data_IF_155271840032
#
_entry.id   IF_155271840032
#
_cell.length_a   1.000
_cell.length_b   1.000
_cell.length_c   1.000
_cell.angle_alpha   90.00
_cell.angle_beta   90.00
_cell.angle_gamma   90.00
#
_symmetry.space_group_name_H-M   'P 1'
#
loop_
_entity.id
_entity.type
_entity.pdbx_description
1 polymer ?
#
# COMPACT_ATOMS: atom_id res chain seq x y z
N UNK A 1 28.50 24.38 -25.00
CA UNK A 1 28.16 24.80 -23.78
C UNK A 1 27.38 25.26 -23.89
N UNK A 2 27.56 26.25 -25.24
CA UNK A 2 26.32 28.41 -25.31
C UNK A 2 24.68 27.35 -24.92
N UNK A 3 24.73 26.60 -25.80
CA UNK A 3 23.30 25.65 -26.43
C UNK A 3 22.63 25.49 -24.96
N UNK A 4 23.90 24.53 -24.63
CA UNK A 4 22.77 23.40 -23.15
C UNK A 4 22.43 24.75 -22.14
N UNK A 5 23.12 25.82 -22.00
CA UNK A 5 22.74 26.99 -21.07
C UNK A 5 22.19 27.53 -21.14
N UNK A 6 21.02 28.10 -22.48
CA UNK A 6 20.48 28.34 -23.35
C UNK A 6 18.85 27.82 -22.57
N UNK A 7 19.02 25.99 -23.24
CA UNK A 7 18.34 24.84 -23.14
C UNK A 7 18.07 25.18 -21.57
N UNK A 8 18.68 25.27 -20.91
CA UNK A 8 18.27 24.66 -19.50
C UNK A 8 17.81 26.02 -18.67
N UNK A 9 17.85 27.94 -19.46
CA UNK A 9 17.28 28.37 -18.49
C UNK A 9 15.79 28.29 -19.40
N UNK A 10 16.02 28.22 -20.70
CA UNK A 10 14.46 28.07 -20.87
C UNK A 10 13.59 27.30 -20.64
N UNK A 11 14.08 26.02 -20.13
CA UNK A 11 13.04 24.81 -19.05
C UNK A 11 12.90 25.45 -17.58
N UNK A 12 14.10 26.34 -17.20
CA UNK A 12 13.84 26.79 -15.87
C UNK A 12 12.44 27.55 -16.15
N UNK A 13 12.64 29.23 -17.10
CA UNK A 13 11.43 29.86 -17.33
C UNK A 13 10.37 29.35 -17.76
N UNK A 14 10.44 28.30 -18.10
CA UNK A 14 8.62 27.70 -19.00
C UNK A 14 8.33 26.84 -17.68
N UNK A 15 8.63 26.37 -16.61
CA UNK A 15 8.56 25.85 -15.26
C UNK A 15 8.43 27.02 -14.45
N UNK A 16 8.99 27.86 -14.50
CA UNK A 16 8.60 29.14 -13.29
C UNK A 16 7.40 30.04 -13.86
N UNK A 17 7.18 30.11 -15.28
CA UNK A 17 6.01 30.85 -15.98
C UNK A 17 4.70 30.35 -15.82
N UNK A 18 4.80 29.18 -15.39
CA UNK A 18 3.38 28.34 -15.66
C UNK A 18 3.28 27.30 -14.65
N UNK A 19 2.75 27.80 -13.42
CA UNK A 19 2.50 26.36 -12.08
C UNK A 19 2.21 25.32 -13.01
N UNK A 20 1.19 25.11 -14.10
CA UNK A 20 0.62 24.02 -14.72
C UNK A 20 1.29 23.49 -15.92
N UNK A 21 3.10 24.00 -16.20
CA UNK A 21 3.54 23.35 -17.07
C UNK A 21 3.76 21.91 -16.66
N UNK A 22 3.78 20.95 -17.81
CA UNK A 22 4.09 19.75 -18.06
C UNK A 22 5.25 19.64 -18.73
N UNK A 23 6.72 19.22 -18.56
CA UNK A 23 7.58 18.93 -19.66
C UNK A 23 7.31 17.47 -19.95
N UNK A 24 7.94 17.46 -21.08
CA UNK A 24 7.81 16.19 -22.19
C UNK A 24 8.84 14.90 -21.90
N UNK A 25 9.03 14.10 -22.31
CA UNK A 25 9.80 13.08 -21.61
C UNK A 25 11.25 13.46 -22.43
N UNK A 26 11.24 14.03 -23.86
CA UNK A 26 12.32 14.21 -24.49
C UNK A 26 12.91 15.71 -23.59
N UNK A 27 12.72 16.83 -23.27
CA UNK A 27 12.69 17.46 -22.20
C UNK A 27 13.16 17.04 -21.11
N UNK A 28 12.44 16.44 -19.94
CA UNK A 28 13.36 15.87 -19.08
C UNK A 28 14.70 14.69 -19.04
N UNK A 29 14.97 14.06 -20.36
CA UNK A 29 15.64 13.41 -20.69
C UNK A 29 17.16 14.56 -21.61
N UNK A 30 16.55 15.32 -22.02
CA UNK A 30 17.78 16.71 -22.40
C UNK A 30 18.56 17.05 -21.29
N UNK A 31 17.61 17.93 -20.38
CA UNK A 31 17.64 18.54 -19.01
C UNK A 31 18.22 17.32 -18.12
N UNK A 32 18.17 16.29 -17.67
CA UNK A 32 19.37 15.21 -16.98
C UNK A 32 20.11 14.95 -18.19
N UNK A 33 20.82 14.55 -19.00
CA UNK A 33 21.95 14.67 -20.05
C UNK A 33 22.96 16.25 -19.56
N UNK A 34 22.11 17.55 -20.00
CA UNK A 34 23.48 18.53 -19.39
C UNK A 34 23.60 18.34 -17.51
N UNK A 35 22.54 17.49 -17.05
CA UNK A 35 23.04 17.77 -15.47
C UNK A 35 24.21 17.01 -15.12
N UNK A 36 24.20 15.62 -16.13
CA UNK A 36 25.60 14.79 -15.69
C UNK A 36 26.74 15.26 -16.70
N UNK A 37 26.53 16.05 -17.78
CA UNK A 37 27.56 16.56 -18.50
C UNK A 37 28.50 18.01 -18.19
N UNK A 38 27.72 18.68 -17.61
CA UNK A 38 28.65 19.72 -17.01
C UNK A 38 28.98 19.57 -15.24
N UNK A 39 29.80 18.97 -15.39
CA UNK A 39 31.07 18.75 -13.86
C UNK A 39 31.34 20.82 -13.65
N UNK A 40 31.57 21.26 -14.36
CA UNK A 40 32.17 22.78 -14.50
C UNK A 40 30.96 24.11 -14.13
N UNK A 41 30.39 23.38 -14.45
CA UNK A 41 28.72 24.64 -14.12
C UNK A 41 28.51 25.38 -12.87
N UNK A 42 27.98 26.57 -12.64
CA UNK A 42 27.55 27.33 -11.71
C UNK A 42 26.38 26.19 -10.58
N UNK A 43 27.21 25.94 -9.59
CA UNK A 43 26.52 25.20 -8.43
C UNK A 43 24.69 25.29 -8.23
N UNK A 44 24.44 26.66 -8.59
CA UNK A 44 22.91 27.16 -8.57
C UNK A 44 22.60 26.84 -9.37
N UNK A 45 22.39 27.39 -10.86
CA UNK A 45 21.84 26.59 -11.83
C UNK A 45 21.74 24.97 -11.63
N UNK A 46 22.90 24.10 -10.96
CA UNK A 46 22.10 22.91 -11.22
C UNK A 46 21.46 22.22 -9.95
N UNK A 47 21.30 23.10 -9.03
CA UNK A 47 20.72 23.04 -7.79
C UNK A 47 19.34 23.24 -8.12
N UNK A 48 18.88 24.29 -8.83
CA UNK A 48 17.71 24.44 -9.81
C UNK A 48 17.05 23.78 -10.91
N UNK A 49 17.73 23.33 -11.66
CA UNK A 49 17.09 21.88 -12.74
C UNK A 49 16.88 21.16 -11.38
N UNK A 50 17.76 20.77 -10.55
CA UNK A 50 17.06 19.75 -10.33
C UNK A 50 16.32 19.33 -9.55
N UNK A 51 16.06 20.84 -8.66
CA UNK A 51 14.58 21.29 -7.83
C UNK A 51 13.78 21.43 -9.06
N UNK A 52 13.49 21.37 -10.38
CA UNK A 52 12.15 21.53 -10.85
C UNK A 52 12.09 19.91 -11.88
N UNK A 53 12.94 18.97 -11.93
CA UNK A 53 13.04 17.57 -12.25
C UNK A 53 12.25 17.29 -10.96
N UNK A 54 12.75 17.54 -9.62
CA UNK A 54 12.11 17.06 -8.27
C UNK A 54 10.28 17.09 -8.97
N UNK A 55 9.45 18.19 -9.28
CA UNK A 55 8.47 18.67 -9.47
C UNK A 55 7.88 17.67 -10.63
N UNK A 56 8.32 16.59 -10.58
CA UNK A 56 7.36 15.52 -12.24
C UNK A 56 7.99 14.36 -11.68
N UNK A 57 8.92 13.97 -10.21
CA UNK A 57 9.45 12.46 -10.40
C UNK A 57 8.39 11.59 -9.40
N UNK A 58 6.64 11.80 -9.67
CA UNK A 58 5.67 11.29 -9.10
C UNK A 58 4.44 11.27 -10.01
N UNK A 59 4.96 12.04 -11.11
CA UNK A 59 3.88 12.34 -12.47
C UNK A 59 3.80 10.96 -13.53
N UNK A 60 2.72 10.11 -12.98
CA UNK A 60 2.13 8.94 -13.79
C UNK A 60 2.30 9.19 -15.03
N UNK A 61 2.38 10.28 -15.99
CA UNK A 61 1.95 10.28 -17.38
C UNK A 61 3.55 10.34 -18.30
N UNK A 62 4.51 10.43 -17.21
CA UNK A 62 6.19 10.02 -17.35
C UNK A 62 6.37 9.05 -17.75
N UNK A 63 7.15 8.22 -18.78
CA UNK A 63 7.02 6.74 -19.09
C UNK A 63 8.10 6.47 -17.88
N UNK A 64 8.25 5.47 -17.72
CA UNK A 64 8.92 4.61 -16.69
C UNK A 64 10.53 4.62 -17.00
N UNK A 65 10.62 4.53 -18.01
CA UNK A 65 12.14 4.91 -18.37
C UNK A 65 12.66 6.56 -17.82
N UNK A 66 11.92 7.25 -18.57
CA UNK A 66 12.41 8.87 -17.84
C UNK A 66 12.21 8.84 -16.68
N UNK A 67 10.78 8.69 -15.72
CA UNK A 67 11.32 8.55 -14.34
C UNK A 67 12.47 8.57 -13.64
N UNK A 68 12.52 6.65 -14.15
CA UNK A 68 13.88 6.11 -13.70
C UNK A 68 15.19 7.20 -13.60
N UNK A 69 14.99 7.37 -14.90
CA UNK A 69 16.74 8.33 -15.71
C UNK A 69 16.48 9.52 -14.72
N UNK A 70 15.32 10.55 -14.23
CA UNK A 70 15.06 11.40 -13.74
C UNK A 70 15.86 11.28 -11.83
N UNK A 71 15.08 10.22 -11.63
CA UNK A 71 15.75 9.38 -10.32
C UNK A 71 16.95 9.48 -9.94
N UNK A 72 17.62 8.48 -11.35
CA UNK A 72 19.00 8.26 -10.68
C UNK A 72 20.23 9.49 -11.41
N UNK A 73 19.53 10.82 -12.12
CA UNK A 73 20.16 11.80 -11.72
C UNK A 73 20.28 12.53 -10.74
N UNK A 74 19.23 12.54 -9.91
CA UNK A 74 18.92 13.00 -8.90
C UNK A 74 20.14 12.43 -7.42
N UNK A 75 19.90 11.05 -7.47
CA UNK A 75 20.41 10.24 -6.90
C UNK A 75 22.29 10.15 -6.65
N UNK A 76 22.79 10.48 -7.88
CA UNK A 76 24.17 10.44 -8.11
C UNK A 76 24.38 12.07 -7.81
N UNK A 77 24.06 13.21 -7.63
CA UNK A 77 24.37 14.25 -7.49
C UNK A 77 23.78 14.66 -6.33
N UNK A 78 23.40 13.80 -4.99
CA UNK A 78 22.64 13.84 -3.76
C UNK A 78 23.88 14.09 -3.06
N UNK A 79 23.88 15.48 -2.20
CA UNK A 79 24.56 15.73 -1.50
C UNK A 79 24.41 15.95 -0.15
N UNK A 80 24.42 16.67 1.04
CA UNK A 80 24.01 16.90 2.15
C UNK A 80 23.45 18.47 2.26
N UNK A 81 24.54 19.14 0.81
CA UNK A 81 24.17 20.73 0.39
C UNK A 81 22.66 20.92 -0.54
N UNK A 82 22.82 20.04 -0.89
CA UNK A 82 21.62 19.74 -2.47
C UNK A 82 20.56 19.65 -1.19
N UNK A 83 20.85 18.35 -0.48
CA UNK A 83 19.14 17.91 0.41
C UNK A 83 19.13 19.47 1.37
N UNK A 84 19.55 20.05 2.10
CA UNK A 84 19.61 21.28 2.87
C UNK A 84 18.94 22.30 1.62
N UNK A 85 19.53 22.36 0.59
CA UNK A 85 18.51 23.35 -0.42
C UNK A 85 17.19 22.81 -0.96
N UNK A 86 16.99 21.42 -0.67
CA UNK A 86 15.59 21.29 -0.88
C UNK A 86 14.75 21.51 -0.05
N UNK A 87 15.16 20.98 0.79
CA UNK A 87 14.03 21.59 2.11
C UNK A 87 14.29 22.87 2.59
N UNK A 88 14.98 23.60 2.27
CA UNK A 88 14.94 24.98 2.27
C UNK A 88 13.86 25.75 1.17
N UNK A 89 13.91 25.49 -0.36
CA UNK A 89 12.49 24.78 -0.84
C UNK A 89 11.36 24.45 -1.00
N UNK A 90 11.50 23.47 0.02
CA UNK A 90 10.33 22.67 0.14
C UNK A 90 9.44 23.56 1.32
N UNK A 91 10.31 24.06 2.28
CA UNK A 91 9.02 24.46 3.75
C UNK A 91 8.21 25.68 4.04
N UNK A 92 8.69 26.35 2.68
CA UNK A 92 7.71 27.61 1.64
C UNK A 92 6.49 27.73 1.53
N UNK A 93 6.89 26.05 0.56
CA UNK A 93 6.00 25.80 -0.12
C UNK A 93 4.78 24.68 -0.08
N UNK A 94 4.53 24.29 1.57
CA UNK A 94 4.31 23.50 1.85
C UNK A 94 2.95 24.39 2.25
N UNK A 95 1.69 23.58 3.06
CA UNK A 95 0.41 23.89 2.86
C UNK A 95 0.94 24.04 4.85
N UNK A 96 0.80 25.30 5.64
CA UNK A 96 0.72 25.77 6.48
C UNK A 96 -0.84 26.04 7.47
N UNK A 97 -1.82 24.87 7.29
CA UNK A 97 -2.75 24.97 8.33
C UNK A 97 -2.60 24.35 9.60
N UNK A 98 -3.28 24.78 10.80
CA UNK A 98 -3.23 24.51 12.23
C UNK A 98 -3.70 23.07 12.06
N UNK A 99 -2.60 22.17 12.55
CA UNK A 99 -2.83 20.90 12.73
C UNK A 99 -3.27 20.62 14.36
N UNK A 100 -4.44 20.53 14.82
CA UNK A 100 -4.49 20.33 16.54
C UNK A 100 -4.14 18.78 16.33
N UNK A 101 -4.05 17.77 16.14
CA UNK A 101 -3.67 16.82 16.41
C UNK A 101 -1.76 16.55 16.53
N UNK A 102 -1.28 16.96 16.17
CA UNK A 102 0.28 17.35 16.35
C UNK A 102 0.62 18.89 16.74
N UNK A 103 1.89 18.66 17.77
CA UNK A 103 2.83 19.16 18.45
C UNK A 103 3.75 20.33 17.74
N UNK A 104 4.00 21.51 18.31
CA UNK A 104 4.54 22.31 17.36
C UNK A 104 5.93 21.52 17.08
N UNK A 105 6.50 20.67 17.23
CA UNK A 105 7.35 19.33 17.13
C UNK A 105 7.38 18.52 16.10
N UNK A 106 6.21 18.19 16.29
CA UNK A 106 5.37 17.52 15.46
C UNK A 106 5.32 15.68 15.57
N UNK A 107 5.10 15.74 17.14
CA UNK A 107 4.74 14.72 17.99
C UNK A 107 3.04 14.77 18.30
N UNK A 108 2.37 13.48 18.08
CA UNK A 108 1.64 13.81 18.91
C UNK A 108 1.36 14.70 20.26
N UNK A 109 -0.13 15.89 20.44
CA UNK A 109 -0.01 16.24 20.98
C UNK A 109 -0.64 15.24 22.43
N UNK A 110 -0.22 15.87 23.74
CA UNK A 110 -0.89 15.48 24.91
C UNK A 110 -2.20 16.10 25.06
N UNK A 111 -3.99 15.22 24.96
CA UNK A 111 -4.59 16.05 24.90
C UNK A 111 -4.69 16.07 26.74
N UNK A 112 -5.21 17.17 27.00
CA UNK A 112 -6.07 17.08 28.54
C UNK A 112 -7.47 16.77 27.95
N UNK A 113 -7.54 15.50 28.98
CA UNK A 113 -8.89 14.55 29.16
C UNK A 113 -9.92 15.45 29.39
N UNK A 114 -10.37 16.65 28.37
CA UNK A 114 -11.86 16.96 28.29
C UNK A 114 -12.31 16.25 27.35
N UNK A 115 -13.11 15.34 28.02
CA UNK A 115 -14.12 14.04 27.31
C UNK A 115 -15.22 15.34 26.75
N UNK A 116 -14.96 16.70 25.97
CA UNK A 116 -16.08 17.19 25.80
C UNK A 116 -15.74 17.36 24.27
N UNK A 117 -16.73 16.97 23.53
CA UNK A 117 -17.50 16.96 22.53
C UNK A 117 -16.93 18.50 21.83
N UNK A 118 -16.18 19.31 21.07
CA UNK A 118 -16.04 20.43 20.91
C UNK A 118 -16.67 20.28 19.32
N UNK A 119 -18.02 20.12 18.64
CA UNK A 119 -17.78 20.05 17.18
C UNK A 119 -17.63 21.22 16.65
N UNK A 120 -16.65 21.47 16.08
CA UNK A 120 -16.54 22.66 15.19
C UNK A 120 -17.27 22.87 14.21
N UNK A 121 -18.08 23.82 14.12
CA UNK A 121 -19.11 23.85 13.36
C UNK A 121 -18.67 23.92 11.83
N UNK A 122 -18.26 23.08 10.61
CA UNK A 122 -17.94 23.07 9.34
C UNK A 122 -16.73 23.44 9.25
N UNK A 123 -16.23 22.69 8.13
CA UNK A 123 -14.75 22.99 7.14
C UNK A 123 -14.96 24.67 7.27
N UNK A 124 -13.97 25.61 7.84
CA UNK A 124 -14.07 27.05 8.01
C UNK A 124 -13.40 27.08 6.51
N UNK A 125 -14.39 28.20 6.14
CA UNK A 125 -14.38 28.46 4.70
C UNK A 125 -12.58 29.31 4.26
N UNK A 126 -12.07 30.04 5.13
CA UNK A 126 -10.98 30.32 5.44
C UNK A 126 -10.04 29.69 4.98
N UNK A 127 -10.03 27.77 5.39
CA UNK A 127 -9.22 26.69 5.58
C UNK A 127 -8.93 26.46 4.04
N UNK A 128 -10.41 25.94 3.65
CA UNK A 128 -10.58 26.01 2.11
C UNK A 128 -10.28 26.95 1.17
N UNK A 129 -10.49 28.32 1.33
CA UNK A 129 -9.51 29.46 0.63
C UNK A 129 -8.13 29.26 0.57
N UNK A 130 -7.61 29.05 1.83
CA UNK A 130 -5.99 28.84 1.82
C UNK A 130 -5.79 27.47 1.16
N UNK A 131 -6.07 26.34 1.21
CA UNK A 131 -6.33 24.90 -0.03
C UNK A 131 -6.21 25.29 -0.71
N UNK A 132 -7.12 26.14 -1.69
CA UNK A 132 -7.74 26.98 -3.09
C UNK A 132 -6.35 27.54 -3.50
N UNK A 133 -6.41 28.36 -2.94
CA UNK A 133 -4.83 29.41 -2.96
C UNK A 133 -3.55 28.45 -3.17
N UNK A 134 -3.25 27.95 -2.19
CA UNK A 134 -2.36 27.03 -2.10
C UNK A 134 -2.08 26.38 -3.72
N UNK A 135 -2.90 25.27 -3.99
CA UNK A 135 -3.40 24.98 -5.07
C UNK A 135 -2.92 25.19 -6.28
N UNK A 136 -3.67 26.58 -6.68
CA UNK A 136 -3.48 27.96 -7.48
C UNK A 136 -2.47 28.22 -8.01
N UNK A 137 -1.50 28.27 -6.72
CA UNK A 137 0.04 28.81 -6.75
C UNK A 137 0.68 27.86 -6.77
N UNK A 138 0.88 26.90 -7.23
CA UNK A 138 1.65 25.66 -7.71
C UNK A 138 1.82 24.65 -6.54
N UNK A 139 1.53 24.69 -5.55
CA UNK A 139 1.60 23.76 -4.14
C UNK A 139 1.77 22.54 -4.30
N UNK A 140 0.68 21.89 -5.06
CA UNK A 140 0.84 20.24 -6.06
C UNK A 140 2.42 19.71 -5.96
N UNK A 141 3.23 20.73 -6.40
CA UNK A 141 4.85 20.87 -6.86
C UNK A 141 5.24 20.03 -5.77
N UNK A 142 4.73 20.57 -4.31
CA UNK A 142 5.64 20.57 -3.15
C UNK A 142 5.53 19.03 -2.56
N UNK A 143 4.55 18.20 -2.87
CA UNK A 143 4.27 16.47 -2.90
C UNK A 143 5.29 15.82 -3.51
N UNK A 144 5.92 15.79 -5.10
CA UNK A 144 7.04 15.41 -5.32
C UNK A 144 8.35 15.53 -4.81
N UNK A 145 8.59 16.87 -4.54
CA UNK A 145 9.64 17.22 -4.17
C UNK A 145 9.76 17.24 -2.64
N UNK A 146 8.63 17.04 -2.07
CA UNK A 146 8.78 16.15 -0.51
C UNK A 146 8.98 14.89 -0.43
N UNK A 147 8.85 13.88 -1.16
CA UNK A 147 8.67 12.44 -1.76
C UNK A 147 10.56 12.71 -1.74
N UNK A 148 11.12 13.15 -2.43
CA UNK A 148 12.33 13.12 -2.88
C UNK A 148 12.66 13.90 -1.52
N UNK A 149 12.80 14.83 -1.16
CA UNK A 149 12.88 15.32 0.63
C UNK A 149 13.91 13.91 1.26
N UNK A 150 12.39 13.11 1.42
CA UNK A 150 11.89 12.03 2.55
C UNK A 150 12.79 10.89 1.91
N UNK A 151 13.06 10.88 0.75
CA UNK A 151 14.24 9.53 0.08
C UNK A 151 15.37 9.77 0.57
N UNK A 152 15.80 10.71 0.96
CA UNK A 152 17.27 10.98 0.88
C UNK A 152 17.31 11.47 2.04
N UNK A 153 16.20 11.78 2.95
CA UNK A 153 16.84 12.23 4.19
C UNK A 153 17.33 11.13 5.20
N UNK A 154 18.71 11.54 5.67
CA UNK A 154 19.27 10.43 7.08
C UNK A 154 18.43 10.28 8.03
N UNK A 155 18.36 8.65 8.70
CA UNK A 155 17.80 8.42 10.18
C UNK A 155 17.57 9.33 10.75
N UNK A 156 19.11 10.04 11.59
CA UNK A 156 19.34 10.34 12.49
C UNK A 156 18.95 12.02 12.41
N UNK A 157 18.79 12.36 10.99
CA UNK A 157 18.00 13.85 10.87
C UNK A 157 16.25 13.82 10.71
N UNK A 158 15.86 12.90 11.20
CA UNK A 158 14.28 12.67 11.25
C UNK A 158 13.65 13.20 12.11
N UNK A 159 14.29 13.20 13.37
CA UNK A 159 13.76 13.47 14.64
C UNK A 159 14.16 15.27 14.66
N UNK A 160 14.53 15.71 13.90
CA UNK A 160 15.20 16.97 14.16
C UNK A 160 14.12 17.77 12.57
N UNK A 161 13.68 16.89 11.84
CA UNK A 161 12.83 17.46 10.98
C UNK A 161 10.92 17.12 11.15
N UNK A 162 10.96 16.38 12.15
CA UNK A 162 9.37 16.01 12.65
C UNK A 162 8.16 17.25 12.07
N UNK A 163 9.04 18.48 12.68
CA UNK A 163 8.27 19.86 13.20
C UNK A 163 7.21 20.11 11.87
N UNK A 164 8.43 19.95 10.51
CA UNK A 164 7.07 20.01 9.18
C UNK A 164 7.26 18.79 8.19
N UNK A 165 7.75 18.00 8.75
CA UNK A 165 7.37 16.67 8.25
C UNK A 165 5.90 15.80 8.18
N UNK A 166 5.47 16.18 9.92
CA UNK A 166 4.29 15.57 10.05
C UNK A 166 2.48 16.56 9.93
N UNK A 167 3.35 17.51 10.20
CA UNK A 167 2.01 18.49 9.75
C UNK A 167 1.84 18.72 8.32
N UNK A 168 2.95 18.21 7.45
CA UNK A 168 2.99 18.77 5.87
C UNK A 168 2.12 17.02 5.37
N UNK A 169 2.28 15.60 5.92
CA UNK A 169 1.75 14.88 5.59
C UNK A 169 0.25 14.66 5.89
N UNK A 170 0.05 15.24 7.45
CA UNK A 170 -1.22 15.19 7.68
C UNK A 170 -1.65 16.31 6.84
N UNK A 171 -1.68 17.50 6.65
CA UNK A 171 -2.38 18.41 5.68
C UNK A 171 -2.56 17.71 4.24
N UNK A 172 -2.26 17.02 3.64
CA UNK A 172 -2.26 15.95 2.69
C UNK A 172 -3.44 15.10 2.90
N UNK A 173 -3.16 14.18 3.74
CA UNK A 173 -4.51 13.09 4.47
C UNK A 173 -5.31 14.00 4.95
N UNK A 174 -5.88 14.91 5.56
CA UNK A 174 -6.74 16.06 5.46
C UNK A 174 -7.68 16.51 4.52
N UNK A 175 -6.68 16.37 3.31
CA UNK A 175 -7.57 17.16 1.79
C UNK A 175 -9.01 16.58 1.53
N UNK A 176 -9.77 17.33 0.56
CA UNK A 176 -10.84 17.06 0.46
C UNK A 176 -11.29 15.94 -0.84
N UNK A 177 -9.65 16.68 -1.59
CA UNK A 177 -9.19 16.07 -3.14
C UNK A 177 -8.73 14.61 -2.60
N UNK A 178 -9.38 13.86 -3.35
CA UNK A 178 -8.74 12.04 -3.26
C UNK A 178 -7.47 11.87 -3.62
N UNK A 179 -6.90 12.49 -4.89
CA UNK A 179 -5.70 12.72 -5.53
C UNK A 179 -4.77 13.16 -4.69
N UNK A 180 -4.60 13.94 -4.11
CA UNK A 180 -3.96 14.66 -2.93
C UNK A 180 -3.72 13.99 -1.59
N UNK A 181 -4.90 13.44 -0.99
CA UNK A 181 -4.77 12.66 0.24
C UNK A 181 -4.47 11.12 0.07
N UNK A 182 -4.27 10.54 -1.30
CA UNK A 182 -3.74 9.27 -2.00
C UNK A 182 -2.03 9.41 -1.75
N UNK A 183 -1.71 10.84 -2.41
CA UNK A 183 -0.24 11.48 -2.44
C UNK A 183 0.28 11.76 -0.95
N UNK A 184 -0.64 11.95 0.02
CA UNK A 184 -0.18 11.86 1.53
C UNK A 184 0.08 10.41 1.83
N UNK A 185 -0.52 9.42 1.42
CA UNK A 185 -0.51 8.47 1.77
C UNK A 185 0.74 8.03 1.80
N UNK A 186 0.83 8.43 -0.03
CA UNK A 186 2.82 7.82 -0.52
C UNK A 186 3.22 8.25 0.63
N UNK A 187 3.39 9.56 0.64
CA UNK A 187 4.45 10.68 1.35
C UNK A 187 4.78 9.76 2.99
N UNK A 188 3.46 9.65 3.22
CA UNK A 188 3.38 8.61 4.96
C UNK A 188 4.19 7.46 4.34
N UNK A 189 4.04 6.41 3.87
CA UNK A 189 4.87 5.64 3.19
C UNK A 189 6.41 5.90 3.05
N UNK A 190 6.80 6.45 2.30
CA UNK A 190 7.64 7.09 2.24
C UNK A 190 8.92 7.83 3.47
N UNK A 191 7.90 8.35 4.10
CA UNK A 191 8.47 8.65 5.35
C UNK A 191 8.72 7.31 6.60
N UNK A 192 7.43 6.55 6.57
CA UNK A 192 7.85 5.05 7.10
C UNK A 192 8.97 4.15 6.67
N UNK A 193 9.12 4.71 5.97
CA UNK A 193 10.19 2.97 5.25
C UNK A 193 11.48 3.64 5.43
N UNK A 194 12.01 5.11 5.04
CA UNK A 194 13.04 5.97 6.12
C UNK A 194 13.23 5.55 7.22
N UNK A 195 12.34 5.52 8.22
CA UNK A 195 11.73 5.63 9.65
C UNK A 195 12.47 4.18 10.57
N UNK A 196 12.74 3.42 9.53
CA UNK A 196 13.33 2.23 9.62
C UNK A 196 14.69 2.05 9.51
N UNK A 197 15.61 1.59 10.74
CA UNK A 197 17.27 1.43 10.98
C UNK A 197 17.30 0.37 11.48
N UNK A 198 17.19 -0.58 10.59
CA UNK A 198 18.41 -1.95 11.48
C UNK A 198 19.46 -1.85 11.54
N UNK A 199 20.02 -0.78 11.22
CA UNK A 199 21.17 -0.99 12.14
C UNK A 199 21.93 -0.26 13.19
N UNK A 200 21.44 0.96 13.25
CA UNK A 200 21.30 2.02 14.24
C UNK A 200 20.20 2.02 14.83
N UNK A 201 19.31 1.24 16.26
CA UNK A 201 18.28 1.65 16.66
C UNK A 201 18.38 3.25 17.97
N UNK A 202 18.77 3.49 17.91
CA UNK A 202 19.65 4.12 19.13
C UNK A 202 19.15 6.28 18.80
N UNK A 203 19.03 6.29 17.58
CA UNK A 203 18.85 7.70 17.51
C UNK A 203 17.45 7.88 17.32
N UNK A 204 16.52 7.50 16.78
CA UNK A 204 15.43 7.46 16.44
C UNK A 204 14.43 6.52 16.66
N UNK A 205 13.28 6.51 17.47
CA UNK A 205 11.97 6.16 18.07
C UNK A 205 10.82 6.43 17.66
N UNK A 206 9.66 5.49 16.50
CA UNK A 206 8.76 5.99 16.27
C UNK A 206 7.24 6.16 17.04
N UNK A 207 8.02 4.49 18.07
CA UNK A 207 6.80 4.33 19.16
C UNK A 207 6.43 5.69 20.30
N UNK A 208 8.01 6.03 20.25
CA UNK A 208 8.20 7.24 21.24
C UNK A 208 7.46 8.23 20.85
N UNK A 209 7.13 8.63 19.44
CA UNK A 209 6.73 9.84 19.15
C UNK A 209 5.06 9.56 18.99
N UNK A 210 4.32 8.74 19.09
CA UNK A 210 2.95 8.48 19.44
C UNK A 210 2.25 8.82 17.89
N UNK A 211 2.82 8.69 17.02
CA UNK A 211 2.34 9.10 15.86
C UNK A 211 1.58 7.79 15.09
N UNK A 212 1.34 6.77 15.64
CA UNK A 212 1.08 5.41 15.33
C UNK A 212 -0.62 6.24 15.79
N UNK A 213 -0.76 6.67 16.57
CA UNK A 213 -2.73 6.75 17.17
C UNK A 213 -3.02 8.00 16.06
N UNK A 214 -2.38 8.68 15.44
CA UNK A 214 -2.55 9.95 14.61
C UNK A 214 -3.03 8.92 13.11
N UNK A 215 -2.07 8.77 12.90
CA UNK A 215 -1.91 8.13 11.59
C UNK A 215 -2.92 6.61 11.33
N UNK A 216 -2.71 6.04 12.03
CA UNK A 216 -3.24 4.54 12.04
C UNK A 216 -5.27 5.00 11.96
N UNK A 217 -5.68 5.55 12.52
CA UNK A 217 -7.31 5.99 12.30
C UNK A 217 -7.50 6.52 11.24
N UNK A 218 -6.53 7.05 10.47
CA UNK A 218 -6.28 7.82 9.24
C UNK A 218 -6.68 7.24 7.74
N UNK A 219 -5.86 5.83 8.18
CA UNK A 219 -5.63 5.26 7.13
C UNK A 219 -6.46 3.56 7.25
N UNK A 220 -6.94 3.67 8.28
CA UNK A 220 -8.00 2.80 8.49
C UNK A 220 -9.02 3.02 7.94
N UNK A 221 -9.48 4.43 8.18
CA UNK A 221 -10.97 5.04 7.70
C UNK A 221 -10.49 5.01 6.24
N UNK A 222 -9.58 5.03 5.70
CA UNK A 222 -10.01 4.83 3.86
C UNK A 222 -10.11 3.35 3.73
N UNK A 223 -9.35 2.55 4.70
CA UNK A 223 -10.28 1.18 4.04
C UNK A 223 -11.60 0.95 3.78
N UNK A 224 -12.28 1.68 4.33
CA UNK A 224 -13.94 1.90 4.54
C UNK A 224 -14.52 2.34 2.75
N UNK A 225 -13.88 2.84 2.03
CA UNK A 225 -13.81 3.38 0.96
C UNK A 225 -14.14 1.56 0.13
N UNK A 226 -15.58 2.00 -0.26
CA UNK A 226 -16.73 0.39 -1.12
C UNK A 226 -17.23 0.84 -2.10
N UNK A 227 -17.30 0.08 -2.94
CA UNK A 227 -18.29 0.64 -3.94
C UNK A 227 -19.49 0.06 -3.00
N UNK A 228 -20.75 0.48 -3.57
CA UNK A 228 -21.25 1.42 -4.80
C UNK A 228 -20.73 2.62 -4.78
N UNK A 229 -20.60 3.05 -3.41
CA UNK A 229 -20.31 4.48 -2.73
C UNK A 229 -18.85 4.96 -3.65
N UNK A 230 -17.88 4.30 -3.40
CA UNK A 230 -16.57 4.56 -4.52
C UNK A 230 -16.86 3.15 -5.25
N UNK A 231 -16.28 4.28 -6.84
CA UNK A 231 -15.99 3.35 -7.69
C UNK A 231 -14.91 2.31 -7.71
N UNK A 232 -15.02 1.47 -8.94
CA UNK A 232 -13.52 0.47 -8.30
C UNK A 232 -12.32 0.84 -9.10
N UNK A 233 -11.96 1.31 -9.97
CA UNK A 233 -11.01 1.88 -10.13
C UNK A 233 -10.24 2.70 -8.78
N UNK A 234 -10.97 3.37 -8.39
CA UNK A 234 -10.35 4.49 -7.46
C UNK A 234 -10.21 3.66 -6.07
N UNK A 235 -11.11 2.59 -5.96
CA UNK A 235 -10.66 1.57 -4.53
C UNK A 235 -10.05 1.14 -4.58
N UNK A 236 -9.35 0.63 -5.85
CA UNK A 236 -8.56 -0.23 -6.68
C UNK A 236 -7.05 0.49 -5.94
N UNK A 237 -7.03 2.22 -6.31
CA UNK A 237 -5.96 2.78 -6.21
C UNK A 237 -5.60 2.98 -4.42
N UNK A 238 -6.56 2.96 -3.88
CA UNK A 238 -6.52 3.35 -3.01
C UNK A 238 -6.02 2.10 -1.88
N UNK A 239 -6.62 0.92 -2.20
CA UNK A 239 -6.12 -0.36 -1.48
C UNK A 239 -4.65 -0.77 -1.57
N UNK A 240 -4.58 -0.29 -3.00
CA UNK A 240 -2.67 -0.23 -3.27
C UNK A 240 -2.21 0.81 -2.98
N UNK A 241 -2.52 1.64 -2.21
CA UNK A 241 -1.50 2.75 -1.80
C UNK A 241 -1.11 2.64 -0.07
N UNK A 242 -2.64 2.40 0.59
CA UNK A 242 -2.95 2.12 2.24
C UNK A 242 -3.11 1.01 2.86
N UNK A 243 -2.68 -0.31 1.80
CA UNK A 243 -2.34 -1.57 2.34
C UNK A 243 -0.87 -1.39 2.90
N UNK A 244 -0.10 -1.42 2.01
CA UNK A 244 1.20 -1.27 2.22
C UNK A 244 1.72 -0.41 3.14
N UNK A 245 0.95 0.79 3.26
CA UNK A 245 1.12 2.06 4.37
C UNK A 245 0.59 1.47 5.68
N UNK A 246 -0.41 1.06 5.64
CA UNK A 246 -0.54 0.52 7.08
C UNK A 246 0.31 -0.98 7.35
N UNK A 247 0.69 -1.78 6.80
CA UNK A 247 1.77 -2.78 6.95
C UNK A 247 3.03 -1.97 7.67
N UNK A 248 3.39 -1.03 6.59
CA UNK A 248 4.78 -0.07 6.87
C UNK A 248 4.32 0.62 8.35
N UNK A 249 3.74 0.93 8.42
CA UNK A 249 3.18 1.73 10.11
C UNK A 249 3.24 0.34 11.18
N UNK A 250 2.52 -0.33 11.28
CA UNK A 250 3.02 -1.78 11.86
C UNK A 250 4.04 -1.53 12.29
N UNK A 251 5.05 -2.18 11.24
CA UNK A 251 6.22 -2.45 11.48
C UNK A 251 7.21 -1.34 12.01
N UNK A 252 7.33 -0.11 11.75
CA UNK A 252 8.10 0.79 12.16
C UNK A 252 7.34 1.00 13.74
N UNK A 253 6.29 0.82 13.88
CA UNK A 253 5.52 0.99 15.59
C UNK A 253 6.26 -0.24 16.52
N UNK A 254 6.04 -1.33 16.37
CA UNK A 254 6.56 -2.29 16.49
C UNK A 254 7.59 -3.13 16.08
N UNK A 255 9.00 -2.62 16.04
CA UNK A 255 10.04 -3.53 15.09
C UNK A 255 10.71 -3.67 16.30
N UNK A 256 10.47 -3.06 17.68
CA UNK A 256 11.16 -4.27 19.04
C UNK A 256 9.91 -5.07 19.87
N UNK A 257 8.61 -5.08 19.26
CA UNK A 257 7.89 -6.03 19.46
C UNK A 257 6.81 -7.21 18.25
N UNK A 258 7.46 -8.24 17.95
CA UNK A 258 7.24 -8.69 17.21
C UNK A 258 5.63 -9.49 17.20
N UNK A 259 5.36 -9.62 18.68
CA UNK A 259 4.19 -10.24 19.05
C UNK A 259 2.99 -9.31 18.81
N UNK A 260 3.11 -7.83 19.29
CA UNK A 260 2.30 -6.75 18.48
C UNK A 260 2.04 -6.78 17.75
N UNK A 261 3.18 -6.65 16.79
CA UNK A 261 3.00 -6.52 15.29
C UNK A 261 2.12 -7.43 14.69
N UNK A 262 2.10 -9.19 15.15
CA UNK A 262 1.47 -9.65 14.56
C UNK A 262 -0.03 -9.64 15.28
N UNK A 263 -0.16 -8.94 16.31
CA UNK A 263 -1.60 -8.84 16.41
C UNK A 263 -1.93 -8.01 15.72
N UNK A 264 -1.44 -7.10 15.18
CA UNK A 264 -2.11 -5.90 14.46
C UNK A 264 -2.20 -6.62 13.05
N UNK A 265 -1.33 -7.39 12.69
CA UNK A 265 -1.57 -7.49 10.80
C UNK A 265 -2.75 -8.87 11.05
N UNK A 266 -2.47 -9.25 12.24
CA UNK A 266 -3.78 -10.58 12.43
C UNK A 266 -5.38 -9.64 12.71
N UNK A 267 -5.58 -8.62 13.19
CA UNK A 267 -6.64 -7.17 12.93
C UNK A 267 -6.93 -6.65 11.96
N UNK A 268 -5.87 -6.55 10.93
CA UNK A 268 -5.90 -6.16 9.71
C UNK A 268 -6.86 -7.29 8.64
N UNK A 269 -6.32 -8.62 8.74
CA UNK A 269 -6.18 -9.17 8.31
C UNK A 269 -7.93 -10.24 8.53
N UNK A 270 -8.41 -10.25 9.54
CA UNK A 270 -9.55 -11.13 10.41
C UNK A 270 -11.30 -9.64 9.74
N UNK A 271 -10.51 -8.41 10.60
CA UNK A 271 -11.66 -7.59 11.01
C UNK A 271 -11.60 -6.72 9.45
N UNK A 272 -10.61 -5.87 8.99
CA UNK A 272 -10.80 -5.69 7.94
C UNK A 272 -10.85 -6.74 6.30
N UNK A 273 -10.15 -6.88 6.14
CA UNK A 273 -10.12 -8.54 4.60
C UNK A 273 -11.20 -9.15 4.84
N UNK A 274 -11.61 -10.09 5.94
CA UNK A 274 -12.13 -11.28 5.98
C UNK A 274 -13.29 -11.09 6.43
N UNK A 275 -13.74 -9.83 7.31
CA UNK A 275 -15.24 -9.88 8.18
C UNK A 275 -15.25 -8.50 7.71
N UNK A 276 -15.02 -7.20 6.86
CA UNK A 276 -15.73 -6.24 6.32
C UNK A 276 -15.50 -6.07 4.93
N UNK A 277 -14.41 -6.16 4.18
CA UNK A 277 -14.30 -6.38 2.87
C UNK A 277 -14.72 -7.47 2.23
N UNK A 278 -14.50 -8.85 1.97
CA UNK A 278 -14.39 -9.66 1.44
C UNK A 278 -15.90 -9.60 1.13
N UNK A 279 -16.61 -9.59 2.48
CA UNK A 279 -18.18 -10.25 2.67
C UNK A 279 -19.10 -8.91 1.52
N UNK A 280 -18.68 -7.98 1.61
CA UNK A 280 -19.44 -6.88 0.74
C UNK A 280 -19.18 -6.73 -0.62
N UNK A 281 -17.74 -7.53 -1.02
CA UNK A 281 -17.43 -7.59 -2.62
C UNK A 281 -17.65 -8.45 -3.58
N UNK A 282 -17.55 -9.63 -2.89
CA UNK A 282 -17.43 -10.87 -3.50
C UNK A 282 -18.02 -11.53 -4.30
N UNK A 283 -19.21 -11.39 -4.18
CA UNK A 283 -20.62 -11.28 -4.63
C UNK A 283 -20.33 -11.09 -6.51
N UNK A 284 -19.97 -9.45 -6.02
CA UNK A 284 -20.25 -8.00 -7.79
C UNK A 284 -19.10 -7.63 -7.97
N UNK A 285 -17.63 -7.77 -7.41
CA UNK A 285 -16.41 -7.35 -7.60
C UNK A 285 -15.50 -8.10 -7.96
N UNK A 286 -15.57 -9.11 -8.63
CA UNK A 286 -14.34 -9.88 -8.47
C UNK A 286 -12.99 -9.67 -9.28
N UNK A 287 -12.72 -8.65 -9.19
CA UNK A 287 -11.32 -8.26 -9.54
C UNK A 287 -10.83 -7.64 -8.14
N UNK A 288 -11.57 -6.80 -7.69
CA UNK A 288 -11.57 -6.27 -5.86
C UNK A 288 -11.25 -7.32 -5.10
N UNK A 289 -11.81 -8.68 -5.26
CA UNK A 289 -11.79 -9.64 -4.28
C UNK A 289 -10.36 -10.56 -4.79
N UNK A 290 -9.78 -10.27 -5.83
CA UNK A 290 -8.41 -10.91 -6.17
C UNK A 290 -7.52 -9.89 -5.71
N UNK A 291 -7.56 -8.82 -5.45
CA UNK A 291 -7.20 -7.97 -5.14
C UNK A 291 -6.99 -8.44 -3.40
N UNK A 292 -7.95 -8.22 -2.48
CA UNK A 292 -8.11 -8.88 -1.39
C UNK A 292 -7.63 -10.04 -1.30
N UNK A 293 -8.22 -11.15 -1.16
CA UNK A 293 -7.03 -12.20 -1.51
C UNK A 293 -5.78 -11.95 -1.56
N UNK A 294 -5.18 -11.23 -2.29
CA UNK A 294 -3.33 -10.91 -2.72
C UNK A 294 -3.15 -10.70 -1.19
N UNK A 295 -3.59 -9.49 -1.14
CA UNK A 295 -3.34 -8.73 0.70
C UNK A 295 -3.59 -9.56 1.97
N UNK A 296 -4.53 -11.02 1.47
CA UNK A 296 -5.05 -11.25 2.60
C UNK A 296 -3.42 -12.58 2.24
N UNK A 297 -3.09 -13.18 1.33
CA UNK A 297 -2.11 -13.91 1.45
C UNK A 297 -1.32 -13.75 2.13
N UNK A 298 -0.56 -12.06 1.38
CA UNK A 298 0.24 -10.97 2.27
C UNK A 298 0.23 -11.27 3.26
N UNK A 299 -0.60 -10.94 3.93
CA UNK A 299 -0.74 -10.91 5.86
C UNK A 299 -0.45 -12.57 6.64
N UNK A 300 -1.34 -12.98 5.74
CA UNK A 300 -0.95 -14.80 5.95
C UNK A 300 0.86 -15.24 6.12
N UNK A 301 1.18 -14.47 4.97
CA UNK A 301 2.52 -15.04 5.10
C UNK A 301 3.80 -14.22 5.83
N UNK A 302 3.08 -12.75 6.54
CA UNK A 302 3.96 -11.89 7.65
C UNK A 302 3.07 -12.62 8.95
N UNK A 303 2.15 -13.10 9.23
CA UNK A 303 1.64 -14.05 10.73
C UNK A 303 2.47 -15.09 10.59
N UNK A 304 2.83 -16.49 9.56
CA UNK A 304 3.51 -17.39 9.50
C UNK A 304 2.39 -18.17 10.50
N UNK A 305 3.14 -18.60 11.34
CA UNK A 305 2.57 -20.06 12.01
C UNK A 305 1.23 -19.47 12.63
N UNK A 306 1.40 -18.09 13.05
CA UNK A 306 0.41 -17.20 14.05
C UNK A 306 -1.09 -17.43 13.01
N UNK A 307 -1.08 -17.32 11.73
CA UNK A 307 -2.40 -17.76 10.75
C UNK A 307 -3.40 -18.85 11.68
N UNK A 308 -2.52 -19.61 12.41
CA UNK A 308 -3.82 -20.51 12.92
C UNK A 308 -4.67 -19.88 13.81
N UNK A 309 -4.95 -18.55 14.01
CA UNK A 309 -5.65 -18.11 15.43
C UNK A 309 -6.94 -17.73 14.27
N UNK A 310 -6.54 -17.49 12.49
CA UNK A 310 -7.39 -17.01 11.94
C UNK A 310 -8.34 -18.21 10.70
N UNK A 311 -7.64 -19.30 10.83
CA UNK A 311 -7.41 -20.28 10.11
C UNK A 311 -9.14 -20.47 10.09
N UNK A 312 -9.92 -21.11 10.93
CA UNK A 312 -11.60 -21.47 10.78
C UNK A 312 -12.12 -20.27 9.87
N UNK A 313 -11.58 -18.80 10.54
CA UNK A 313 -12.44 -17.78 10.11
C UNK A 313 -12.19 -17.51 8.63
N UNK A 314 -10.98 -17.92 8.32
CA UNK A 314 -10.32 -17.29 6.84
C UNK A 314 -11.34 -18.60 5.53
N UNK A 315 -11.34 -20.03 6.03
CA UNK A 315 -11.58 -21.24 5.63
C UNK A 315 -13.24 -20.83 5.27
N UNK A 316 -13.80 -20.56 6.85
CA UNK A 316 -15.05 -20.35 6.29
C UNK A 316 -15.68 -18.72 5.32
N UNK A 317 -15.44 -17.95 5.50
CA UNK A 317 -14.96 -17.09 4.31
C UNK A 317 -15.10 -17.41 3.14
N UNK A 318 -13.83 -17.89 2.76
CA UNK A 318 -13.43 -18.55 1.17
C UNK A 318 -14.57 -19.61 0.79
N UNK A 319 -15.34 -20.34 2.30
CA UNK A 319 -16.29 -21.35 1.86
C UNK A 319 -17.68 -20.56 1.67
N UNK A 320 -17.88 -19.74 2.11
CA UNK A 320 -19.26 -19.15 2.16
C UNK A 320 -19.36 -17.89 0.83
N UNK A 321 -18.47 -17.07 1.07
CA UNK A 321 -18.23 -15.72 0.29
C UNK A 321 -17.59 -16.07 -1.11
N UNK A 322 -17.19 -16.73 -1.45
CA UNK A 322 -16.57 -17.52 -2.86
C UNK A 322 -16.97 -18.88 -3.34
N UNK A 323 -16.35 -19.96 -2.78
CA UNK A 323 -16.78 -21.36 -3.40
C UNK A 323 -17.78 -21.63 -3.57
N UNK A 324 -19.12 -21.06 -2.39
CA UNK A 324 -20.43 -21.17 -2.95
C UNK A 324 -20.90 -20.65 -3.87
N UNK A 325 -20.13 -19.06 -4.18
CA UNK A 325 -21.11 -18.39 -5.16
C UNK A 325 -21.41 -18.83 -6.51
N UNK A 326 -22.43 -19.58 -7.17
CA UNK A 326 -23.05 -20.04 -8.05
C UNK A 326 -22.59 -19.31 -9.40
N UNK A 327 -21.74 -18.18 -9.83
CA UNK A 327 -21.11 -17.72 -10.68
C UNK A 327 -19.71 -17.59 -10.71
N UNK A 328 -18.94 -18.33 -9.54
CA UNK A 328 -17.26 -18.34 -9.25
C UNK A 328 -16.50 -19.10 -10.69
N UNK A 329 -17.23 -19.47 -11.41
CA UNK A 329 -16.77 -20.09 -12.24
C UNK A 329 -16.50 -18.96 -14.28
N UNK A 330 -17.47 -18.12 -13.50
CA UNK A 330 -17.33 -16.70 -14.95
C UNK A 330 -16.05 -16.49 -14.53
N UNK A 331 -15.38 -16.41 -12.77
CA UNK A 331 -14.05 -15.33 -12.81
C UNK A 331 -13.18 -16.69 -12.22
N UNK A 332 -12.68 -17.31 -13.22
CA UNK A 332 -11.57 -18.49 -13.02
C UNK A 332 -10.62 -17.91 -12.12
N UNK A 333 -9.75 -16.72 -12.65
CA UNK A 333 -8.62 -15.85 -11.35
C UNK A 333 -9.31 -16.34 -9.75
N UNK A 334 -10.57 -16.22 -9.50
CA UNK A 334 -10.81 -16.37 -8.25
C UNK A 334 -10.77 -17.86 -7.67
N UNK A 335 -10.73 -18.83 -8.37
CA UNK A 335 -10.98 -20.46 -8.31
C UNK A 335 -9.50 -20.90 -7.96
N UNK A 336 -8.56 -20.19 -9.02
CA UNK A 336 -7.54 -20.38 -8.80
C UNK A 336 -6.52 -19.79 -7.03
N UNK A 337 -7.16 -18.14 -7.47
CA UNK A 337 -6.84 -18.05 -6.00
C UNK A 337 -7.21 -18.25 -4.64
N UNK A 338 -8.35 -18.95 -4.44
CA UNK A 338 -8.87 -19.25 -3.74
C UNK A 338 -8.26 -20.63 -3.15
N UNK A 339 -7.79 -21.48 -4.06
CA UNK A 339 -7.52 -22.78 -4.03
C UNK A 339 -5.76 -22.26 -3.60
N UNK A 340 -4.94 -21.56 -4.24
CA UNK A 340 -3.78 -20.92 -3.82
C UNK A 340 -3.40 -20.73 -2.26
N UNK A 341 -4.53 -19.88 -1.57
CA UNK A 341 -4.91 -19.50 -0.41
C UNK A 341 -5.19 -20.74 0.37
N UNK A 342 -5.82 -21.66 0.24
CA UNK A 342 -6.12 -22.55 0.77
C UNK A 342 -4.84 -23.55 1.21
N UNK A 343 -4.19 -23.59 0.00
CA UNK A 343 -2.61 -24.33 0.13
C UNK A 343 -1.91 -23.39 0.86
N UNK A 344 -1.92 -22.10 0.84
CA UNK A 344 -0.97 -21.61 1.44
C UNK A 344 -1.22 -21.51 3.74
N UNK A 345 -2.57 -21.87 3.59
CA UNK A 345 -3.19 -22.11 4.62
C UNK A 345 -2.63 -23.53 5.39
N UNK A 346 -3.07 -24.41 4.67
CA UNK A 346 -2.10 -26.18 5.09
C UNK A 346 -0.85 -25.95 5.31
N UNK A 347 0.06 -24.89 4.62
CA UNK A 347 1.78 -25.08 4.63
C UNK A 347 1.93 -24.34 5.64
N UNK A 348 1.25 -23.07 6.46
CA UNK A 348 1.96 -22.37 7.54
C UNK A 348 1.33 -22.66 8.79
N UNK A 349 -0.09 -23.53 8.65
CA UNK A 349 -0.95 -23.68 9.71
C UNK A 349 -0.11 -25.08 10.29
N UNK A 350 0.22 -25.35 12.23
CA UNK A 350 0.27 -26.42 12.18
C UNK A 350 -0.46 -27.94 12.30
N UNK A 351 -0.14 -28.65 11.59
CA UNK A 351 -0.63 -30.23 11.35
C UNK A 351 -1.90 -30.43 12.28
N UNK A 352 -2.16 -30.06 13.56
CA UNK A 352 -3.39 -30.88 14.25
C UNK A 352 -4.36 -29.63 13.99
N UNK A 353 -3.99 -28.73 13.45
CA UNK A 353 -4.88 -27.73 13.46
C UNK A 353 -5.67 -27.94 12.04
N UNK A 354 -4.50 -28.34 11.13
CA UNK A 354 -5.28 -28.50 9.53
C UNK A 354 -6.25 -29.96 9.67
N UNK A 355 -5.90 -30.96 10.43
CA UNK A 355 -6.05 -32.08 10.46
C UNK A 355 -7.99 -32.00 10.96
N UNK A 356 -8.07 -31.12 12.05
CA UNK A 356 -9.19 -30.72 12.74
C UNK A 356 -10.22 -29.95 11.59
N UNK A 357 -9.75 -29.20 10.39
CA UNK A 357 -10.67 -28.94 9.86
C UNK A 357 -10.06 -29.22 8.03
N UNK A 358 -10.15 -30.75 8.12
CA UNK A 358 -9.97 -31.69 6.75
C UNK A 358 -10.97 -31.48 5.89
N UNK A 359 -12.44 -31.77 6.51
CA UNK A 359 -13.85 -31.56 6.10
C UNK A 359 -13.99 -30.39 5.33
N UNK A 360 -13.73 -29.12 6.48
CA UNK A 360 -13.67 -27.68 5.60
C UNK A 360 -12.96 -27.72 4.18
N UNK A 361 -11.97 -28.10 4.31
CA UNK A 361 -10.67 -27.76 3.42
C UNK A 361 -11.39 -29.21 2.19
N UNK A 362 -11.62 -30.21 2.35
CA UNK A 362 -12.28 -30.83 1.45
C UNK A 362 -13.36 -30.67 1.10
N UNK A 363 -14.40 -30.24 1.48
CA UNK A 363 -15.88 -29.22 1.25
C UNK A 363 -15.49 -28.49 -0.32
N UNK A 364 -14.43 -27.58 0.35
CA UNK A 364 -13.96 -26.46 -0.74
C UNK A 364 -13.11 -27.21 -1.82
N UNK A 365 -12.14 -28.21 -1.98
CA UNK A 365 -11.86 -28.89 -3.11
C UNK A 365 -13.27 -29.34 -4.41
N UNK A 366 -13.99 -29.89 -3.08
CA UNK A 366 -14.95 -30.77 -3.85
C UNK A 366 -16.29 -29.92 -4.81
N UNK A 367 -16.42 -28.68 -4.12
CA UNK A 367 -17.15 -27.75 -4.48
C UNK A 367 -16.75 -27.20 -5.58
N UNK A 368 -15.58 -26.23 -5.81
CA UNK A 368 -14.61 -26.05 -6.61
C UNK A 368 -14.39 -26.95 -7.76
N UNK A 369 -13.86 -27.96 -7.16
CA UNK A 369 -14.39 -29.07 -8.93
C UNK A 369 -15.42 -29.23 -9.51
N UNK A 370 -16.72 -29.92 -8.59
CA UNK A 370 -17.68 -30.25 -9.36
C UNK A 370 -18.18 -29.19 -10.03
N UNK A 371 -18.28 -27.70 -9.76
CA UNK A 371 -18.38 -26.58 -10.79
C UNK A 371 -17.68 -26.59 -11.67
N UNK A 372 -16.44 -26.71 -11.77
CA UNK A 372 -15.62 -26.51 -12.89
C UNK A 372 -16.19 -27.73 -13.78
N UNK A 373 -16.14 -28.80 -13.37
CA UNK A 373 -16.44 -30.01 -14.20
C UNK A 373 -17.55 -29.66 -14.92
N UNK A 374 -18.78 -29.52 -14.12
CA UNK A 374 -20.57 -29.20 -14.99
C UNK A 374 -20.68 -28.21 -15.44
N UNK A 375 -19.65 -27.04 -15.40
CA UNK A 375 -19.67 -26.06 -16.32
C UNK A 375 -18.31 -25.85 -17.38
N UNK A 376 -17.51 -27.34 -17.52
CA UNK A 376 -17.00 -27.05 -18.73
C UNK A 376 -16.01 -26.33 -18.56
N UNK A 377 -15.55 -25.85 -17.77
CA UNK A 377 -13.94 -25.43 -16.99
C UNK A 377 -13.19 -25.67 -16.48
N UNK A 378 -13.30 -27.15 -16.09
CA UNK A 378 -12.28 -27.01 -15.84
C UNK A 378 -10.87 -27.58 -16.72
N UNK A 379 -9.67 -26.91 -16.45
CA UNK A 379 -8.74 -27.13 -17.46
C UNK A 379 -7.38 -27.15 -16.62
N UNK A 380 -6.38 -27.81 -16.91
CA UNK A 380 -4.76 -28.40 -16.02
C UNK A 380 -4.67 -27.22 -14.85
N UNK A 381 -4.48 -25.76 -15.55
CA UNK A 381 -4.48 -24.62 -14.60
C UNK A 381 -5.25 -24.64 -13.52
N UNK A 382 -6.26 -25.33 -13.38
CA UNK A 382 -7.84 -25.20 -12.14
C UNK A 382 -7.19 -26.90 -11.30
N UNK A 383 -6.95 -27.88 -12.16
CA UNK A 383 -6.60 -29.28 -11.40
C UNK A 383 -5.40 -29.21 -10.85
N UNK A 384 -4.25 -28.92 -11.00
CA UNK A 384 -3.02 -28.73 -10.95
C UNK A 384 -2.95 -27.93 -9.44
N UNK A 385 -3.86 -26.81 -8.95
CA UNK A 385 -3.81 -26.23 -7.70
C UNK A 385 -4.51 -27.25 -6.59
N UNK A 386 -5.38 -27.70 -7.37
CA UNK A 386 -6.83 -28.52 -6.28
C UNK A 386 -6.02 -30.08 -6.14
N UNK A 387 -5.43 -30.32 -6.66
CA UNK A 387 -4.52 -32.18 -6.81
C UNK A 387 -3.59 -31.62 -5.86
N UNK A 388 -2.59 -30.39 -5.81
CA UNK A 388 -1.58 -29.94 -4.95
C UNK A 388 -1.83 -29.89 -3.18
N UNK A 389 -3.19 -29.52 -3.12
CA UNK A 389 -3.82 -28.71 -2.31
C UNK A 389 -4.35 -30.33 -1.75
N UNK A 390 -4.31 -31.37 -1.89
CA UNK A 390 -5.33 -32.28 -1.73
C UNK A 390 -3.69 -33.41 -1.22
N UNK A 391 -2.58 -33.76 -2.09
CA UNK A 391 -1.28 -33.65 -1.76
C UNK A 391 -0.51 -33.41 -0.47
N UNK A 392 -1.05 -32.20 -0.25
CA UNK A 392 -0.52 -31.43 1.01
C UNK A 392 -1.43 -31.84 1.82
N UNK A 393 -2.75 -31.97 2.10
CA UNK A 393 -3.36 -32.16 2.93
C UNK A 393 -2.93 -33.48 3.35
N UNK A 394 -2.86 -34.66 2.69
CA UNK A 394 -2.61 -35.93 3.10
C UNK A 394 -0.79 -35.93 3.31
N UNK A 395 0.07 -35.24 3.27
CA UNK A 395 1.10 -35.21 3.70
C UNK A 395 0.86 -34.57 5.24
N UNK A 396 -0.15 -33.78 5.14
CA UNK A 396 -0.50 -33.59 6.72
C UNK A 396 -0.99 -34.12 7.51
N UNK A 397 -0.89 -35.51 6.96
CA UNK A 397 -2.40 -36.93 7.52
C UNK A 397 -3.73 -36.68 7.80
N UNK A 398 -4.19 -36.23 7.21
CA UNK A 398 -5.99 -35.66 6.69
C UNK A 398 -6.20 -37.36 6.08
N UNK A 399 -6.46 -38.02 6.74
CA UNK A 399 -6.80 -39.09 6.21
C UNK A 399 -8.77 -39.28 5.66
N UNK A 400 -8.88 -39.43 4.08
CA UNK A 400 -10.46 -39.63 4.25
C UNK A 400 -10.79 -40.87 3.36
N UNK A 401 -10.07 -41.92 3.82
CA UNK A 401 -10.28 -43.35 3.35
C UNK A 401 -11.64 -43.95 3.17
N UNK A 402 -12.40 -43.54 4.51
CA UNK A 402 -13.96 -44.08 4.90
C UNK A 402 -14.67 -43.48 3.91
N UNK A 403 -14.52 -42.06 3.72
CA UNK A 403 -15.42 -41.37 2.57
C UNK A 403 -15.11 -41.87 1.51
N UNK A 404 -13.88 -41.87 1.01
CA UNK A 404 -13.63 -41.80 -0.46
C UNK A 404 -14.93 -43.07 -1.24
N UNK A 405 -15.56 -44.00 -1.12
CA UNK A 405 -16.48 -44.42 -2.15
C UNK A 405 -17.71 -43.43 -1.73
N UNK A 406 -17.90 -43.07 -0.57
CA UNK A 406 -19.18 -41.99 -0.99
C UNK A 406 -18.76 -41.15 -1.50
N UNK A 407 -17.07 -40.37 -1.78
CA UNK A 407 -17.11 -39.42 -2.50
C UNK A 407 -17.22 -39.91 -4.11
N UNK A 408 -16.53 -41.08 -4.43
CA UNK A 408 -16.84 -41.47 -5.58
C UNK A 408 -17.84 -42.34 -6.11
N UNK A 409 -18.99 -42.09 -5.48
CA UNK A 409 -19.90 -42.76 -6.08
C UNK A 409 -21.09 -41.53 -6.47
N UNK A 410 -20.44 -40.39 -5.91
CA UNK A 410 -21.19 -38.76 -6.04
C UNK A 410 -20.73 -38.28 -7.14
N UNK A 411 -19.59 -38.37 -7.62
CA UNK A 411 -18.73 -37.55 -8.28
C UNK A 411 -17.36 -38.95 -8.93
N UNK A 412 -18.01 -39.88 -10.05
CA UNK A 412 -16.72 -40.63 -10.28
C UNK A 412 -15.23 -40.20 -11.11
N UNK A 413 -15.71 -39.22 -11.73
CA UNK A 413 -14.20 -38.08 -12.17
C UNK A 413 -13.54 -37.81 -11.45
N UNK A 414 -13.85 -37.34 -9.93
CA UNK A 414 -12.94 -36.69 -9.01
C UNK A 414 -11.86 -37.87 -8.77
N UNK A 415 -12.13 -39.04 -9.04
CA UNK A 415 -11.10 -39.96 -9.24
C UNK A 415 -9.38 -39.13 -9.34
N UNK A 416 -9.38 -38.78 -10.29
CA UNK A 416 -7.98 -37.83 -11.02
C UNK A 416 -7.45 -37.04 -9.81
N UNK A 417 -8.21 -36.60 -8.60
CA UNK A 417 -7.87 -36.03 -7.83
C UNK A 417 -7.31 -36.83 -6.44
N UNK A 418 -8.63 -37.71 -6.46
CA UNK A 418 -8.29 -38.86 -5.29
C UNK A 418 -7.25 -39.71 -5.52
N UNK A 419 -6.76 -40.22 -6.68
CA UNK A 419 -6.04 -41.12 -7.23
C UNK A 419 -4.27 -40.61 -6.28
N UNK A 420 -4.52 -39.57 -5.50
CA UNK A 420 -3.13 -38.98 -5.04
C UNK A 420 -2.85 -39.25 -3.37
N UNK A 421 -4.44 -39.64 -3.04
CA UNK A 421 -4.75 -40.06 -1.45
C UNK A 421 -4.63 -41.71 -1.91
#
# INVERSE_FOLDING_TARGET
MHSNYENSRIFLNRVDSSMNYLPRDDELIEICGIIDANENDIKSLRYNLILRICYYTMDDRLSPSTAIRCRDTIKNLMSEELLEFLIKSLNPILLKLKNNKASKSGRKKIEDNSFILRPRLGFSAKEDDLRTAWKNEGGLRSIPLFHIVLTYLKHDQISSNLWWITPGILNFLDDDQQEVKLSGVKLLRQFLEVSIDYSNTLQFSFSGTRLFDIYHPILLNLCYHMPPLTDVKTVTIIWRDVFPTLIALYKVEYIDDVQQLKVQIGSLLSEVIVQLIIPKIASEYPELTIIALDYATQLIHLLETSTVRYLQRIIYMLGEYIVRNPFITLFMPLVIKSAVLLQDLVLLCPTERVVAHKYDFLACVLILYDKCEREGTLSPEILEPLSKLMNMLKEKGCDYTDDREKILKRNQKFDVIIQQI
#
